data_IF_866710108282
#
_entry.id   IF_866710108282
#
_cell.length_a   1.000
_cell.length_b   1.000
_cell.length_c   1.000
_cell.angle_alpha   90.00
_cell.angle_beta   90.00
_cell.angle_gamma   90.00
#
_symmetry.space_group_name_H-M   'P 1'
#
loop_
_entity.id
_entity.type
_entity.pdbx_description
1 polymer ?
#
# COMPACT_ATOMS: atom_id res chain seq x y z
N UNK A 1 -28.43 41.16 -16.90
CA UNK A 1 -27.24 40.06 -16.90
C UNK A 1 -26.22 40.96 -18.10
N UNK A 2 -25.53 41.75 -18.01
CA UNK A 2 -24.53 41.81 -18.82
C UNK A 2 -24.29 40.74 -19.26
N UNK A 3 -23.84 40.60 -20.89
CA UNK A 3 -22.85 39.73 -21.62
C UNK A 3 -21.82 39.73 -21.52
N UNK A 4 -21.45 38.88 -20.22
CA UNK A 4 -19.94 38.55 -19.83
C UNK A 4 -19.11 38.21 -21.27
N UNK A 5 -18.24 39.25 -21.25
CA UNK A 5 -17.10 39.10 -22.98
C UNK A 5 -16.22 38.08 -22.39
N UNK A 6 -16.44 37.07 -23.52
CA UNK A 6 -15.56 35.44 -23.43
C UNK A 6 -13.91 35.64 -23.14
N UNK A 7 -13.07 34.76 -22.57
CA UNK A 7 -12.04 35.11 -21.94
C UNK A 7 -11.25 35.46 -23.32
N UNK A 8 -10.94 34.74 -24.65
CA UNK A 8 -10.36 35.52 -25.53
C UNK A 8 -10.63 37.01 -26.37
N UNK A 9 -11.84 37.24 -25.91
CA UNK A 9 -12.44 38.52 -26.83
C UNK A 9 -11.98 39.76 -25.45
N UNK A 10 -11.94 39.44 -23.99
CA UNK A 10 -11.28 40.19 -23.37
C UNK A 10 -9.72 40.09 -23.57
N UNK A 11 -8.88 39.59 -23.74
CA UNK A 11 -7.45 39.46 -24.03
C UNK A 11 -7.11 40.37 -25.50
N UNK A 12 -8.21 40.25 -26.56
CA UNK A 12 -8.06 41.00 -27.46
C UNK A 12 -8.06 42.53 -27.26
N UNK A 13 -9.36 42.86 -26.46
CA UNK A 13 -9.42 43.94 -26.29
C UNK A 13 -8.86 44.83 -24.91
N UNK A 14 -7.51 43.71 -24.06
CA UNK A 14 -6.80 44.29 -23.54
C UNK A 14 -5.49 44.96 -24.51
N UNK A 15 -5.44 44.01 -25.23
CA UNK A 15 -4.48 44.09 -26.36
C UNK A 15 -4.53 45.70 -26.80
N UNK A 16 -5.93 45.81 -27.79
CA UNK A 16 -5.98 46.88 -28.38
C UNK A 16 -5.99 47.93 -27.15
N UNK A 17 -6.34 47.96 -25.91
CA UNK A 17 -5.68 48.67 -24.86
C UNK A 17 -4.48 49.80 -24.92
N UNK A 18 -3.68 48.51 -24.86
CA UNK A 18 -2.12 48.64 -24.43
C UNK A 18 -1.67 49.17 -25.75
N UNK A 19 -1.96 48.98 -26.80
CA UNK A 19 -1.39 49.57 -28.33
C UNK A 19 -2.38 51.10 -27.97
N UNK A 20 -3.22 51.77 -27.83
CA UNK A 20 -4.25 52.45 -27.41
C UNK A 20 -3.24 53.39 -26.42
N UNK A 21 -2.73 53.34 -25.55
CA UNK A 21 -1.91 53.33 -24.26
C UNK A 21 -3.11 54.00 -23.14
N UNK A 22 -4.11 52.94 -22.94
CA UNK A 22 -5.58 53.17 -22.42
C UNK A 22 -4.66 52.44 -21.18
N UNK A 23 -4.86 53.06 -19.82
CA UNK A 23 -4.37 52.33 -18.11
C UNK A 23 -5.68 51.88 -17.93
N UNK A 24 -5.37 50.43 -17.86
CA UNK A 24 -6.41 49.35 -17.23
C UNK A 24 -6.82 49.46 -15.66
N UNK A 25 -7.94 49.91 -15.29
CA UNK A 25 -7.75 49.88 -14.04
C UNK A 25 -7.07 48.07 -12.81
N UNK A 26 -6.76 48.22 -11.89
CA UNK A 26 -6.82 46.94 -11.12
C UNK A 26 -7.46 45.92 -11.36
N UNK A 27 -8.72 46.49 -10.40
CA UNK A 27 -9.92 45.49 -10.59
C UNK A 27 -10.36 44.74 -11.57
N UNK A 28 -9.96 45.36 -12.84
CA UNK A 28 -10.43 44.59 -14.70
C UNK A 28 -9.82 44.05 -14.34
N UNK A 29 -8.31 44.07 -14.37
CA UNK A 29 -7.48 42.93 -14.56
C UNK A 29 -7.27 41.70 -13.73
N UNK A 30 -8.43 42.31 -12.12
CA UNK A 30 -8.03 40.23 -11.93
C UNK A 30 -9.21 40.24 -11.95
N UNK A 31 -10.55 40.81 -12.44
CA UNK A 31 -11.33 40.24 -13.25
C UNK A 31 -11.60 39.40 -14.35
N UNK A 32 -10.68 39.89 -15.52
CA UNK A 32 -10.29 39.15 -16.26
C UNK A 32 -9.24 38.18 -15.90
N UNK A 33 -8.35 38.21 -15.14
CA UNK A 33 -7.60 37.17 -14.59
C UNK A 33 -8.22 35.99 -14.08
N UNK A 34 -9.30 36.02 -13.35
CA UNK A 34 -9.83 35.01 -12.63
C UNK A 34 -10.77 34.29 -13.93
N UNK A 35 -11.45 35.34 -14.65
CA UNK A 35 -12.46 34.67 -15.89
C UNK A 35 -11.25 33.62 -16.47
N UNK A 36 -9.92 34.09 -16.77
CA UNK A 36 -8.91 33.62 -17.77
C UNK A 36 -8.42 32.19 -17.10
N UNK A 37 -8.40 32.45 -15.99
CA UNK A 37 -7.55 31.27 -14.86
C UNK A 37 -8.74 29.94 -14.64
N UNK A 38 -10.03 30.97 -14.80
CA UNK A 38 -11.66 29.57 -14.50
C UNK A 38 -11.69 28.90 -15.63
N UNK A 39 -11.77 29.88 -17.07
CA UNK A 39 -11.66 28.83 -18.16
C UNK A 39 -10.88 27.98 -18.71
N UNK A 40 -9.12 28.74 -18.44
CA UNK A 40 -8.48 27.54 -18.69
C UNK A 40 -7.86 26.48 -17.64
N UNK A 41 -8.91 26.17 -15.90
CA UNK A 41 -8.51 25.07 -15.47
C UNK A 41 -9.79 24.22 -15.42
N UNK A 42 -10.62 24.73 -16.45
CA UNK A 42 -12.05 23.74 -16.47
C UNK A 42 -11.19 22.51 -17.95
N UNK A 43 -11.58 21.75 -17.87
CA UNK A 43 -10.71 20.12 -18.80
C UNK A 43 -12.25 19.36 -19.31
N UNK A 44 -12.20 19.61 -20.57
CA UNK A 44 -11.11 20.19 -21.31
C UNK A 44 -11.54 21.46 -21.58
N UNK A 45 -10.19 22.31 -21.91
CA UNK A 45 -10.76 23.98 -22.40
C UNK A 45 -11.31 23.95 -23.56
N UNK A 46 -12.13 24.75 -24.00
CA UNK A 46 -12.77 24.92 -24.91
C UNK A 46 -11.72 25.91 -25.88
N UNK A 47 -11.58 25.66 -26.90
CA UNK A 47 -10.76 26.11 -27.88
C UNK A 47 -10.95 27.41 -28.13
N UNK A 48 -12.25 27.77 -28.17
CA UNK A 48 -12.99 29.37 -27.83
C UNK A 48 -12.39 30.05 -26.82
N UNK A 49 -12.31 29.46 -25.66
CA UNK A 49 -11.65 30.12 -24.51
C UNK A 49 -9.88 30.48 -24.64
N UNK A 50 -9.35 29.52 -25.05
CA UNK A 50 -7.76 29.69 -25.06
C UNK A 50 -7.74 31.15 -25.98
N UNK A 51 -6.85 31.78 -25.29
CA UNK A 51 -5.58 32.70 -26.07
C UNK A 51 -5.07 32.66 -26.90
N UNK A 52 -4.75 33.76 -28.11
CA UNK A 52 -4.14 33.28 -28.95
C UNK A 52 -2.44 33.18 -28.80
N UNK A 53 -1.83 32.28 -29.47
CA UNK A 53 -0.27 32.43 -28.91
C UNK A 53 0.30 33.42 -29.13
N UNK A 54 1.21 33.49 -27.73
CA UNK A 54 2.14 34.64 -27.37
C UNK A 54 0.96 36.39 -27.35
N UNK A 55 -0.26 36.00 -27.26
CA UNK A 55 -1.21 37.32 -26.99
C UNK A 55 -0.86 36.98 -25.88
N UNK A 56 -0.85 37.06 -24.68
CA UNK A 56 -0.20 37.53 -22.82
C UNK A 56 0.78 37.77 -23.00
N UNK A 57 1.62 37.41 -23.77
CA UNK A 57 3.42 37.69 -23.82
C UNK A 57 3.43 39.75 -23.81
N UNK A 58 2.33 39.83 -24.83
CA UNK A 58 1.96 41.41 -24.42
C UNK A 58 1.08 42.36 -23.43
N UNK A 59 1.34 41.64 -22.33
CA UNK A 59 0.22 42.08 -21.85
C UNK A 59 0.74 41.34 -20.22
N UNK A 60 2.05 42.26 -19.83
CA UNK A 60 3.12 41.86 -18.87
C UNK A 60 2.09 42.08 -17.43
N UNK A 61 1.06 43.62 -17.31
CA UNK A 61 0.41 43.55 -16.20
C UNK A 61 -0.80 42.95 -15.77
N UNK A 62 -1.34 41.90 -16.86
CA UNK A 62 -2.26 40.63 -16.38
C UNK A 62 -1.17 39.81 -15.94
N UNK A 63 -0.03 39.35 -16.64
CA UNK A 63 0.75 38.10 -16.54
C UNK A 63 0.79 38.16 -15.19
N UNK A 64 1.17 39.43 -14.46
CA UNK A 64 1.80 39.99 -13.47
C UNK A 64 0.22 39.64 -12.19
N UNK A 65 -1.03 39.29 -12.41
CA UNK A 65 -2.08 38.99 -11.63
C UNK A 65 -2.40 37.54 -12.20
N UNK A 66 -2.24 37.17 -13.55
CA UNK A 66 -2.65 35.74 -13.57
C UNK A 66 -1.65 34.46 -13.09
N UNK A 67 -0.26 34.91 -13.85
CA UNK A 67 0.58 33.75 -13.15
C UNK A 67 0.18 33.48 -11.71
N UNK A 68 0.90 34.15 -10.83
CA UNK A 68 0.32 33.43 -9.32
C UNK A 68 -1.05 32.53 -8.91
N UNK A 69 -2.28 32.96 -9.75
CA UNK A 69 -3.24 32.13 -9.90
C UNK A 69 -2.90 30.51 -10.76
N UNK A 70 -2.36 30.56 -10.94
CA UNK A 70 -1.86 29.80 -12.36
C UNK A 70 -0.99 28.53 -11.46
N UNK A 71 -0.06 29.23 -11.29
CA UNK A 71 0.97 28.64 -10.25
C UNK A 71 0.44 28.04 -8.60
N UNK A 72 -0.70 28.72 -8.09
CA UNK A 72 -1.42 28.15 -7.09
C UNK A 72 -2.02 26.72 -7.89
N UNK A 73 -2.60 26.89 -8.54
CA UNK A 73 -2.72 25.49 -9.61
C UNK A 73 -1.94 24.55 -9.63
N UNK A 74 -0.73 24.90 -10.44
CA UNK A 74 0.05 23.79 -10.49
C UNK A 74 0.82 23.06 -9.57
N UNK A 75 0.69 23.84 -8.44
CA UNK A 75 1.15 22.94 -7.42
C UNK A 75 0.04 21.86 -6.63
N UNK A 76 -0.94 22.06 -7.16
CA UNK A 76 -2.41 21.44 -6.43
C UNK A 76 -2.69 20.24 -7.65
N UNK A 77 -2.22 21.14 -8.79
CA UNK A 77 -2.95 19.87 -10.20
C UNK A 77 -1.87 20.08 -11.37
N UNK A 78 -0.65 19.57 -10.77
CA UNK A 78 0.42 19.39 -12.24
C UNK A 78 0.27 18.83 -13.62
N UNK A 79 -0.33 17.90 -13.79
CA UNK A 79 -0.38 17.45 -14.65
C UNK A 79 -1.50 17.82 -15.58
N UNK A 80 -2.89 18.67 -14.94
CA UNK A 80 -3.03 19.15 -15.72
C UNK A 80 -2.87 20.50 -16.11
N UNK A 81 -2.09 21.16 -15.11
CA UNK A 81 -0.94 22.19 -15.58
C UNK A 81 -0.32 22.05 -16.50
N UNK A 82 0.08 20.75 -16.77
CA UNK A 82 1.31 20.41 -18.07
C UNK A 82 0.66 20.38 -18.87
N UNK A 83 -0.64 19.70 -19.19
CA UNK A 83 -1.32 19.92 -20.06
C UNK A 83 -1.99 21.16 -20.70
N UNK A 84 -2.30 22.26 -20.05
CA UNK A 84 -2.56 23.60 -20.30
C UNK A 84 -1.33 24.41 -20.64
N UNK A 85 0.23 24.12 -20.11
CA UNK A 85 0.74 24.43 -20.84
C UNK A 85 1.19 23.88 -22.20
N UNK A 86 0.56 22.50 -22.58
CA UNK A 86 0.91 22.07 -24.07
C UNK A 86 0.06 22.91 -24.83
N UNK A 87 -0.75 23.32 -24.87
CA UNK A 87 -2.16 24.68 -25.79
C UNK A 87 -1.74 25.91 -24.99
N UNK A 88 -1.19 26.27 -24.24
CA UNK A 88 -1.31 28.09 -23.77
C UNK A 88 0.09 28.08 -23.80
N UNK A 89 0.43 29.39 -24.26
CA UNK A 89 2.00 29.98 -24.59
C UNK A 89 1.71 30.70 -23.23
N UNK A 90 2.61 31.08 -21.75
CA UNK A 90 2.52 31.96 -21.04
C UNK A 90 4.05 31.83 -20.80
N UNK A 91 4.40 33.55 -20.46
CA UNK A 91 5.53 34.41 -20.95
C UNK A 91 6.50 34.11 -19.17
N UNK A 92 6.62 32.67 -18.75
CA UNK A 92 7.51 32.58 -17.55
C UNK A 92 9.03 32.78 -17.31
N UNK A 93 9.25 32.89 -18.12
CA UNK A 93 10.95 33.83 -18.27
C UNK A 93 10.28 35.02 -17.43
N UNK A 94 9.54 36.18 -17.68
CA UNK A 94 8.99 37.69 -17.40
C UNK A 94 8.69 37.37 -16.23
N UNK A 95 7.98 36.18 -15.54
CA UNK A 95 7.17 36.41 -14.24
C UNK A 95 7.97 37.69 -13.26
N UNK A 96 7.52 38.20 -12.68
CA UNK A 96 7.63 39.12 -11.96
C UNK A 96 8.10 38.55 -10.32
N UNK A 97 7.14 37.52 -10.15
CA UNK A 97 7.39 36.92 -9.15
C UNK A 97 7.57 34.91 -9.57
N UNK A 98 8.62 35.02 -8.13
CA UNK A 98 8.80 33.21 -8.96
C UNK A 98 7.66 32.38 -9.30
N UNK A 99 7.58 31.63 -10.18
CA UNK A 99 6.91 30.55 -10.34
C UNK A 99 7.18 29.10 -10.62
N UNK A 100 7.76 28.55 -9.63
CA UNK A 100 8.41 27.24 -9.92
C UNK A 100 7.89 26.31 -10.24
N UNK A 101 6.56 25.77 -9.83
CA UNK A 101 5.46 25.19 -9.82
C UNK A 101 5.41 24.85 -11.48
N UNK A 102 5.05 26.37 -12.00
CA UNK A 102 4.78 26.43 -13.58
C UNK A 102 5.92 25.98 -14.48
N UNK A 103 6.74 25.99 -13.78
CA UNK A 103 8.28 26.26 -14.98
C UNK A 103 8.92 24.43 -14.78
N UNK A 104 8.59 24.22 -13.65
CA UNK A 104 8.58 22.36 -13.89
C UNK A 104 7.19 21.30 -14.33
N UNK A 105 6.19 22.48 -14.29
CA UNK A 105 5.34 21.56 -15.28
C UNK A 105 5.40 21.55 -16.93
N UNK A 106 6.08 22.86 -17.07
CA UNK A 106 6.83 23.21 -18.66
C UNK A 106 7.76 22.36 -18.92
N UNK A 107 8.56 22.03 -17.91
CA UNK A 107 9.68 21.24 -18.12
C UNK A 107 9.96 19.99 -18.01
N UNK A 108 8.46 19.40 -17.72
CA UNK A 108 8.53 17.79 -17.28
C UNK A 108 8.53 16.65 -18.69
N UNK A 109 7.62 17.59 -20.16
CA UNK A 109 7.97 16.51 -20.49
C UNK A 109 9.70 16.17 -21.12
N UNK A 110 10.05 17.46 -21.62
CA UNK A 110 11.79 17.50 -21.83
C UNK A 110 12.13 16.83 -20.42
N UNK A 111 12.18 16.62 -19.15
CA UNK A 111 12.76 16.21 -18.56
C UNK A 111 12.85 14.59 -18.79
N UNK A 112 11.52 14.24 -18.94
CA UNK A 112 11.07 12.57 -18.83
C UNK A 112 11.60 12.17 -20.08
N UNK A 113 12.09 12.79 -21.46
CA UNK A 113 12.19 12.85 -22.69
C UNK A 113 13.80 11.99 -22.74
N UNK A 114 14.92 13.11 -21.79
CA UNK A 114 16.09 12.82 -21.90
C UNK A 114 16.56 12.33 -20.72
N UNK A 115 15.60 11.97 -19.54
CA UNK A 115 16.43 11.09 -18.68
C UNK A 115 16.34 9.82 -18.71
N UNK A 116 17.62 8.88 -18.21
CA UNK A 116 17.39 7.52 -18.46
C UNK A 116 16.58 7.07 -17.76
N UNK A 117 15.80 7.24 -16.74
CA UNK A 117 15.18 6.02 -15.80
C UNK A 117 14.18 7.38 -15.28
N UNK A 118 13.19 7.18 -14.31
CA UNK A 118 11.91 8.04 -13.62
C UNK A 118 12.64 8.74 -12.48
N UNK A 119 14.00 8.45 -11.79
CA UNK A 119 14.59 9.13 -10.58
C UNK A 119 15.51 10.04 -11.34
N UNK A 120 16.19 9.77 -12.63
CA UNK A 120 17.10 10.91 -12.87
C UNK A 120 15.88 11.69 -13.67
N UNK A 121 14.83 11.82 -14.10
CA UNK A 121 13.97 12.54 -14.80
C UNK A 121 13.56 13.73 -13.48
N UNK A 122 13.36 12.99 -12.24
CA UNK A 122 12.99 13.64 -11.25
C UNK A 122 14.17 14.63 -10.30
N UNK A 123 14.79 13.90 -10.30
CA UNK A 123 16.30 15.14 -10.04
C UNK A 123 16.74 15.97 -10.70
N UNK A 124 16.34 16.02 -12.25
CA UNK A 124 16.79 17.14 -12.86
C UNK A 124 15.60 17.90 -13.34
N UNK A 125 14.07 17.84 -13.03
CA UNK A 125 12.95 18.67 -12.39
C UNK A 125 13.66 19.82 -11.22
N UNK A 126 13.93 18.72 -9.83
CA UNK A 126 14.63 19.54 -9.05
C UNK A 126 15.67 20.45 -9.07
N UNK A 127 16.82 20.00 -9.59
CA UNK A 127 17.62 20.81 -10.52
C UNK A 127 17.47 22.31 -11.27
N UNK A 128 16.40 21.55 -11.60
CA UNK A 128 15.90 23.19 -12.55
C UNK A 128 14.73 24.20 -12.12
N UNK A 129 14.53 23.43 -10.70
CA UNK A 129 13.48 24.00 -10.26
C UNK A 129 14.10 25.95 -9.35
N UNK A 130 13.31 26.64 -9.99
CA UNK A 130 13.77 27.77 -9.31
C UNK A 130 12.90 28.52 -8.50
N UNK A 131 12.82 29.40 -7.48
CA UNK A 131 13.80 28.49 -6.62
C UNK A 131 13.51 27.31 -6.34
N UNK A 132 14.76 26.48 -4.90
CA UNK A 132 15.10 25.22 -4.93
C UNK A 132 13.96 25.03 -3.82
N UNK A 133 13.76 23.67 -4.25
CA UNK A 133 13.11 22.73 -2.96
C UNK A 133 13.19 23.14 -1.57
N UNK A 134 14.93 23.72 -1.22
CA UNK A 134 14.87 23.90 -0.02
C UNK A 134 14.31 24.92 0.72
N UNK A 135 13.61 26.15 0.13
CA UNK A 135 13.26 27.16 -0.14
C UNK A 135 11.49 26.51 -0.41
N UNK A 136 10.72 26.02 -1.16
CA UNK A 136 9.72 25.44 -1.40
C UNK A 136 9.44 23.94 -1.59
N UNK A 137 9.42 23.33 -0.10
CA UNK A 137 9.23 21.80 -0.25
C UNK A 137 8.45 21.23 -1.14
N UNK A 138 6.96 21.87 -1.55
CA UNK A 138 5.85 21.58 -2.08
C UNK A 138 6.50 20.99 -3.49
N UNK A 139 7.40 21.75 -4.14
CA UNK A 139 8.07 21.22 -5.37
C UNK A 139 8.53 19.43 -5.51
N UNK A 140 8.91 19.09 -4.26
CA UNK A 140 9.23 17.62 -4.53
C UNK A 140 7.61 16.83 -4.81
N UNK A 141 6.14 17.16 -3.93
CA UNK A 141 5.59 16.50 -4.77
C UNK A 141 4.93 16.90 -5.66
N UNK A 142 5.18 17.83 -6.59
CA UNK A 142 5.39 18.22 -7.84
C UNK A 142 5.85 17.55 -8.97
N UNK A 143 7.51 17.31 -8.39
CA UNK A 143 8.18 16.77 -9.19
C UNK A 143 7.73 14.88 -9.59
N UNK A 144 7.60 14.78 -8.02
CA UNK A 144 6.67 13.23 -8.01
C UNK A 144 6.02 13.42 -8.61
N UNK A 145 4.72 13.93 -8.70
CA UNK A 145 2.92 13.48 -9.82
C UNK A 145 3.33 13.84 -11.49
N UNK A 146 4.37 14.64 -11.73
CA UNK A 146 4.65 15.23 -12.84
C UNK A 146 5.62 13.79 -13.62
N UNK A 147 6.77 12.80 -12.58
CA UNK A 147 6.85 11.63 -13.13
C UNK A 147 6.36 10.68 -13.08
N UNK A 148 5.78 10.03 -12.08
CA UNK A 148 5.39 8.41 -11.54
C UNK A 148 3.68 9.04 -12.26
N UNK A 149 3.47 9.09 -13.60
CA UNK A 149 2.12 9.63 -13.70
C UNK A 149 1.00 8.32 -14.25
N UNK A 150 1.84 7.14 -14.48
CA UNK A 150 0.90 5.74 -14.50
C UNK A 150 0.98 4.58 -13.36
N UNK A 151 2.17 4.95 -13.10
CA UNK A 151 2.85 3.78 -11.83
C UNK A 151 3.13 5.09 -10.93
N UNK A 152 2.86 4.41 -9.35
CA UNK A 152 3.50 5.47 -8.43
C UNK A 152 4.71 5.14 -7.92
N UNK A 153 5.59 5.41 -7.25
CA UNK A 153 7.31 5.01 -7.09
C UNK A 153 7.12 4.00 -6.22
N UNK A 154 8.28 2.81 -7.09
CA UNK A 154 8.79 1.65 -6.60
C UNK A 154 9.22 2.13 -5.02
N UNK A 155 9.66 0.75 -4.71
CA UNK A 155 9.96 0.73 -3.20
C UNK A 155 11.76 1.68 -3.19
N UNK A 156 12.84 1.52 -3.76
CA UNK A 156 13.76 1.86 -4.22
C UNK A 156 13.96 3.71 -4.64
N UNK A 157 13.01 3.70 -5.67
CA UNK A 157 12.82 4.85 -6.03
C UNK A 157 12.04 5.67 -5.07
N UNK A 158 11.13 5.26 -3.96
CA UNK A 158 10.57 6.23 -2.86
C UNK A 158 12.03 6.24 -2.11
N UNK A 159 12.92 5.28 -1.65
CA UNK A 159 13.67 5.18 -0.78
C UNK A 159 15.17 6.58 -1.19
N UNK A 160 14.91 6.49 -2.82
CA UNK A 160 16.11 7.04 -3.16
C UNK A 160 15.03 9.31 -2.82
N UNK A 161 14.12 9.14 -3.31
CA UNK A 161 13.06 10.53 -2.74
C UNK A 161 13.53 10.83 -1.34
N UNK A 162 13.23 9.70 -0.48
CA UNK A 162 13.22 9.92 0.80
C UNK A 162 14.86 10.54 1.52
N UNK A 163 15.88 10.03 0.62
CA UNK A 163 17.04 10.34 0.63
C UNK A 163 17.63 11.89 0.12
N UNK A 164 16.88 12.50 -0.60
CA UNK A 164 16.71 14.14 -1.13
C UNK A 164 16.68 15.02 -0.29
N UNK A 165 15.51 14.85 0.57
CA UNK A 165 15.77 15.75 1.35
C UNK A 165 15.53 15.57 3.09
N UNK A 166 15.34 16.79 3.83
CA UNK A 166 15.29 16.30 5.46
C UNK A 166 13.89 16.02 5.57
N UNK A 167 13.47 15.25 6.72
CA UNK A 167 12.27 14.57 7.11
C UNK A 167 11.20 15.98 7.15
N UNK A 168 11.75 17.54 7.26
CA UNK A 168 10.89 18.18 7.61
C UNK A 168 10.38 18.35 6.41
N UNK A 169 11.10 18.45 5.45
CA UNK A 169 10.93 18.66 3.55
C UNK A 169 10.13 17.99 3.28
N UNK A 170 9.85 17.15 3.40
CA UNK A 170 8.95 15.54 3.19
C UNK A 170 8.08 15.72 4.06
N UNK A 171 8.04 16.09 4.79
CA UNK A 171 6.61 16.58 6.02
C UNK A 171 5.74 17.77 5.22
N UNK A 172 6.20 18.52 5.02
CA UNK A 172 5.66 20.29 4.24
C UNK A 172 5.29 19.72 3.10
N UNK A 173 5.64 18.79 2.38
CA UNK A 173 5.67 18.50 1.19
C UNK A 173 4.52 17.13 0.50
N UNK A 174 4.11 16.88 2.30
CA UNK A 174 3.54 15.42 1.99
C UNK A 174 3.70 13.79 0.92
N UNK A 175 4.90 14.17 0.68
CA UNK A 175 5.73 13.33 0.01
C UNK A 175 5.92 11.73 0.96
N UNK A 176 6.25 11.89 1.65
CA UNK A 176 5.41 10.49 2.88
C UNK A 176 4.19 9.74 3.24
N UNK A 177 3.59 10.68 2.49
CA UNK A 177 2.33 9.40 2.24
C UNK A 177 2.45 8.28 0.85
N UNK A 178 3.29 9.01 0.21
CA UNK A 178 3.85 8.00 -1.10
C UNK A 178 4.92 6.79 -0.54
N UNK A 179 5.21 7.31 0.38
CA UNK A 179 6.24 6.36 0.86
C UNK A 179 5.36 5.27 2.06
N UNK A 180 4.09 5.59 2.26
CA UNK A 180 3.65 4.55 3.57
C UNK A 180 2.95 3.73 2.59
N UNK A 181 1.97 4.32 1.07
CA UNK A 181 1.28 3.73 0.01
C UNK A 181 2.84 2.83 -0.30
N UNK A 182 3.74 2.99 -1.07
CA UNK A 182 5.23 2.25 -1.52
C UNK A 182 4.95 1.10 -0.10
N UNK A 183 5.15 1.25 0.90
CA UNK A 183 5.82 -0.06 1.22
C UNK A 183 4.23 -0.39 1.91
N UNK A 184 3.48 -0.36 2.06
CA UNK A 184 2.71 -1.46 1.99
C UNK A 184 2.22 -1.98 0.78
N UNK A 185 2.50 -1.67 -0.53
CA UNK A 185 2.78 -2.49 -1.75
C UNK A 185 3.61 -3.35 -1.31
N UNK A 186 4.93 -2.82 -1.37
CA UNK A 186 5.80 -3.74 -0.93
C UNK A 186 5.98 -4.89 -0.02
N UNK A 187 5.08 -4.80 0.56
CA UNK A 187 4.68 -5.85 1.96
C UNK A 187 4.02 -7.33 1.31
N UNK A 188 3.52 -6.95 0.50
CA UNK A 188 2.52 -8.27 -0.32
C UNK A 188 3.02 -8.66 -1.56
N UNK A 189 4.53 -8.32 -1.54
CA UNK A 189 5.21 -8.50 -3.00
C UNK A 189 6.25 -10.23 -2.45
N UNK A 190 6.93 -10.06 -3.32
CA UNK A 190 8.00 -10.53 -3.45
C UNK A 190 8.90 -10.89 -1.72
N UNK A 191 9.91 -11.61 -1.72
CA UNK A 191 10.86 -11.81 -0.05
C UNK A 191 11.38 -9.97 -0.04
N UNK A 192 11.90 -9.98 -1.36
CA UNK A 192 12.75 -9.20 -1.91
C UNK A 192 12.07 -7.69 -1.31
N UNK A 193 11.08 -7.48 -1.78
CA UNK A 193 9.90 -6.47 -2.15
C UNK A 193 9.43 -6.01 -0.30
N UNK A 194 9.04 -7.06 0.53
CA UNK A 194 8.88 -7.38 1.61
C UNK A 194 10.00 -6.96 2.87
N UNK A 195 10.95 -7.03 2.00
CA UNK A 195 12.04 -6.44 2.74
C UNK A 195 12.38 -5.54 2.98
N UNK A 196 12.53 -4.88 1.65
CA UNK A 196 12.57 -2.97 1.47
C UNK A 196 11.32 -2.60 2.03
N UNK A 197 9.96 -2.99 2.02
CA UNK A 197 8.99 -2.18 2.31
C UNK A 197 9.42 -2.14 4.33
N UNK A 198 9.99 -3.07 4.84
CA UNK A 198 10.06 -3.12 6.10
C UNK A 198 10.95 -2.11 6.72
N UNK A 199 12.16 -1.94 5.39
CA UNK A 199 13.00 -0.95 5.63
C UNK A 199 12.76 0.31 5.41
N UNK A 200 11.76 0.45 4.83
CA UNK A 200 11.13 1.59 4.29
C UNK A 200 9.61 2.32 5.35
N UNK A 201 9.52 1.03 6.40
CA UNK A 201 8.51 1.05 7.85
C UNK A 201 8.93 1.62 8.65
N UNK A 202 10.33 1.25 8.99
CA UNK A 202 11.18 0.96 9.80
C UNK A 202 12.03 3.22 9.72
N UNK A 203 12.33 3.20 8.37
CA UNK A 203 12.32 4.64 8.28
C UNK A 203 11.65 5.37 8.86
N UNK A 204 9.96 5.33 8.27
CA UNK A 204 8.90 6.09 8.47
C UNK A 204 8.49 6.26 10.20
N UNK A 205 8.72 4.99 10.75
CA UNK A 205 8.43 5.43 12.33
C UNK A 205 9.41 6.30 13.01
N UNK A 206 10.36 5.91 12.29
CA UNK A 206 11.68 7.08 12.84
C UNK A 206 11.72 8.73 12.67
N UNK A 207 11.46 8.99 11.23
CA UNK A 207 10.97 10.44 10.85
C UNK A 207 9.70 10.82 10.45
N UNK A 208 8.46 10.21 10.58
CA UNK A 208 7.29 10.89 10.62
C UNK A 208 6.31 9.84 11.95
N UNK A 209 6.87 10.26 13.17
CA UNK A 209 6.23 9.37 14.41
C UNK A 209 4.30 10.50 14.42
N UNK A 210 4.63 11.30 14.13
CA UNK A 210 3.25 11.94 14.63
C UNK A 210 2.72 12.28 13.38
N UNK A 211 2.90 11.78 12.20
CA UNK A 211 1.84 11.86 10.81
C UNK A 211 1.27 10.54 10.79
N UNK A 212 1.71 9.43 11.40
CA UNK A 212 1.40 7.78 11.08
C UNK A 212 -0.27 7.96 12.23
N UNK A 213 -1.13 7.80 11.45
CA UNK A 213 -2.56 7.38 12.15
C UNK A 213 -2.28 6.29 12.66
N UNK A 214 -3.01 5.44 13.79
CA UNK A 214 -3.23 4.96 14.33
C UNK A 214 -3.17 3.37 13.46
N UNK A 215 -4.15 3.32 12.57
CA UNK A 215 -4.30 2.41 11.51
C UNK A 215 -3.28 2.55 10.59
N UNK A 216 -2.49 3.46 10.16
CA UNK A 216 -1.21 3.25 9.22
C UNK A 216 -0.51 2.50 10.19
N UNK A 217 0.15 3.06 11.59
CA UNK A 217 1.11 2.81 12.42
C UNK A 217 0.58 0.75 12.43
N UNK A 218 -0.72 0.40 12.44
CA UNK A 218 -0.78 -0.57 12.50
C UNK A 218 -0.41 -1.92 11.32
N UNK A 219 -0.61 -1.22 10.04
CA UNK A 219 -0.59 -1.42 8.93
C UNK A 219 0.77 -1.65 8.63
N UNK A 220 1.92 -0.33 8.94
CA UNK A 220 2.96 -0.87 9.08
C UNK A 220 3.87 -2.37 10.04
N UNK A 221 3.55 -1.94 10.98
CA UNK A 221 3.87 -2.68 12.16
C UNK A 221 3.06 -4.31 11.34
N UNK A 222 2.37 -4.59 11.00
CA UNK A 222 2.06 -5.82 10.12
C UNK A 222 2.90 -6.30 9.22
N UNK A 223 3.45 -5.45 8.75
CA UNK A 223 4.74 -5.89 7.72
C UNK A 223 5.84 -6.07 8.49
N UNK A 224 6.66 -5.81 9.76
CA UNK A 224 7.35 -6.02 10.76
C UNK A 224 7.34 -7.32 10.98
N UNK A 225 5.47 -7.64 11.40
CA UNK A 225 5.30 -8.69 11.95
C UNK A 225 5.48 -9.52 11.32
N UNK A 226 4.98 -9.70 9.94
CA UNK A 226 4.90 -10.54 8.54
C UNK A 226 6.71 -11.13 8.59
N UNK A 227 7.71 -10.10 8.52
CA UNK A 227 8.88 -10.62 8.27
C UNK A 227 9.53 -11.27 9.78
N UNK A 228 9.06 -10.83 11.05
CA UNK A 228 9.42 -11.95 12.10
C UNK A 228 9.09 -12.92 12.10
N UNK A 229 7.75 -13.35 11.30
CA UNK A 229 7.13 -14.29 11.46
C UNK A 229 8.20 -15.37 10.25
N UNK A 230 8.47 -14.60 9.31
CA UNK A 230 9.12 -15.17 7.92
C UNK A 230 10.31 -16.41 8.55
N UNK A 231 11.13 -15.31 9.07
CA UNK A 231 12.58 -15.48 10.01
C UNK A 231 12.28 -16.09 11.44
N UNK A 232 11.05 -16.37 11.81
CA UNK A 232 10.52 -17.46 12.69
C UNK A 232 11.35 -16.25 14.25
N UNK A 233 11.43 -15.23 13.90
CA UNK A 233 11.70 -14.49 15.74
C UNK A 233 10.65 -13.94 16.10
N UNK A 234 10.64 -13.59 17.49
CA UNK A 234 9.65 -13.26 18.42
C UNK A 234 9.27 -14.76 18.69
N UNK A 235 7.90 -14.27 19.79
CA UNK A 235 6.71 -14.98 20.28
C UNK A 235 5.20 -14.30 19.80
N UNK A 236 4.36 -14.82 20.75
CA UNK A 236 3.21 -14.39 20.25
C UNK A 236 2.39 -13.37 19.40
N UNK A 237 2.88 -14.00 18.00
CA UNK A 237 2.31 -13.22 17.17
C UNK A 237 0.89 -13.29 16.99
N UNK A 238 0.26 -14.52 17.19
CA UNK A 238 -1.48 -14.65 17.24
C UNK A 238 -2.13 -13.14 18.00
N UNK A 239 -1.45 -13.01 19.09
CA UNK A 239 -2.21 -12.01 19.71
C UNK A 239 -1.69 -10.44 19.45
N UNK A 240 0.00 -10.35 18.91
CA UNK A 240 0.37 -9.62 18.56
C UNK A 240 -0.92 -8.77 16.75
N UNK A 241 -1.00 -9.99 16.43
CA UNK A 241 -1.74 -9.51 14.80
C UNK A 241 -2.77 -9.12 15.17
N UNK A 242 -3.56 -9.45 16.61
CA UNK A 242 -5.33 -9.32 16.46
C UNK A 242 -5.41 -7.82 17.40
N UNK A 243 -4.09 -7.67 18.14
CA UNK A 243 -3.97 -6.86 18.62
C UNK A 243 -3.55 -5.34 17.82
N UNK A 244 -2.84 -5.59 16.41
CA UNK A 244 -2.53 -4.59 15.57
C UNK A 244 -4.34 -4.62 14.66
N UNK A 245 -5.21 -5.68 15.01
CA UNK A 245 -6.04 -5.11 13.66
C UNK A 245 -7.13 -4.42 14.48
N UNK A 246 -7.38 -4.90 16.11
CA UNK A 246 -7.87 -3.87 16.89
C UNK A 246 -7.37 -2.66 16.80
N UNK A 247 -6.10 -2.38 17.30
CA UNK A 247 -5.96 -1.36 17.26
C UNK A 247 -5.63 -0.12 15.86
N UNK A 248 -5.59 -0.68 14.79
CA UNK A 248 -5.72 0.10 13.74
C UNK A 248 -7.62 0.19 13.08
N UNK A 249 -8.30 -0.25 13.55
CA UNK A 249 -9.30 -0.51 12.78
C UNK A 249 -9.41 -1.11 11.98
N UNK A 250 -8.78 -2.42 11.74
CA UNK A 250 -8.85 -3.10 10.14
C UNK A 250 -10.02 -3.73 10.45
N UNK A 251 -10.98 -3.52 9.64
CA UNK A 251 -12.49 -4.59 9.87
C UNK A 251 -12.14 -5.86 9.07
N UNK A 252 -11.57 -5.70 7.89
CA UNK A 252 -11.77 -7.15 6.75
C UNK A 252 -10.32 -7.06 6.76
N UNK A 253 -9.55 -8.46 6.76
CA UNK A 253 -8.90 -8.95 6.04
C UNK A 253 -8.52 -8.70 4.97
N UNK A 254 -7.53 -7.65 4.37
CA UNK A 254 -7.08 -7.62 3.19
C UNK A 254 -6.12 -6.64 2.90
N UNK A 255 -5.21 -7.08 2.29
CA UNK A 255 -3.52 -6.77 1.85
C UNK A 255 -2.62 -7.04 2.85
N UNK A 256 -2.24 -6.34 3.65
CA UNK A 256 -1.28 -6.66 4.44
C UNK A 256 -1.82 -8.00 6.19
N UNK A 257 -2.90 -7.50 6.33
CA UNK A 257 -3.40 -8.29 7.64
C UNK A 257 -3.17 -10.15 6.82
N UNK A 258 -4.37 -10.34 5.97
CA UNK A 258 -4.37 -11.21 5.40
C UNK A 258 -3.10 -11.52 5.22
N UNK A 259 -2.07 -11.20 4.34
CA UNK A 259 -0.93 -11.48 4.31
C UNK A 259 -0.06 -12.34 5.55
N UNK A 260 -0.11 -11.27 6.55
CA UNK A 260 0.16 -11.66 8.16
C UNK A 260 -0.40 -12.60 8.59
N UNK A 261 -1.85 -12.91 8.58
CA UNK A 261 -2.49 -14.37 8.72
C UNK A 261 -2.17 -15.58 8.02
N UNK A 262 -1.84 -15.27 7.04
CA UNK A 262 -1.22 -16.16 5.46
C UNK A 262 -0.17 -16.49 6.47
N UNK A 263 0.83 -15.90 6.29
CA UNK A 263 2.78 -16.22 6.98
C UNK A 263 2.45 -16.66 8.18
N UNK A 264 1.44 -16.27 8.99
CA UNK A 264 1.04 -17.07 10.72
C UNK A 264 0.72 -18.38 10.55
N UNK A 265 -0.33 -18.97 9.60
CA UNK A 265 -0.87 -20.05 9.47
C UNK A 265 0.24 -21.16 9.04
N UNK A 266 0.61 -21.11 7.67
CA UNK A 266 2.26 -21.54 7.94
C UNK A 266 3.36 -21.55 8.79
N UNK A 267 3.36 -20.59 9.70
CA UNK A 267 4.30 -20.70 10.45
C UNK A 267 4.52 -21.80 11.66
N UNK A 268 3.16 -21.56 12.21
CA UNK A 268 2.20 -22.61 13.16
C UNK A 268 2.53 -23.56 12.90
N UNK A 269 2.25 -24.32 11.10
CA UNK A 269 2.52 -25.72 10.92
C UNK A 269 4.07 -25.97 10.42
N UNK A 270 5.08 -25.09 10.55
CA UNK A 270 6.36 -25.53 10.41
C UNK A 270 7.01 -26.57 11.50
N UNK A 271 6.40 -26.55 12.63
CA UNK A 271 7.02 -27.28 13.88
C UNK A 271 5.58 -27.86 14.74
N UNK A 272 4.90 -28.97 13.94
CA UNK A 272 3.73 -29.29 14.75
C UNK A 272 4.56 -30.03 15.88
N UNK A 273 3.76 -30.11 16.92
CA UNK A 273 4.02 -30.82 18.35
C UNK A 273 4.04 -29.96 19.29
N UNK A 274 3.94 -28.93 19.45
CA UNK A 274 3.91 -27.49 20.41
C UNK A 274 2.98 -27.14 20.59
N UNK A 275 2.19 -27.47 21.29
CA UNK A 275 0.68 -26.55 21.92
C UNK A 275 0.59 -25.61 22.44
N UNK A 276 1.66 -25.64 23.44
CA UNK A 276 1.58 -24.41 24.23
C UNK A 276 2.42 -23.01 23.79
N UNK A 277 2.44 -22.78 22.46
CA UNK A 277 2.97 -21.73 21.63
C UNK A 277 2.03 -21.50 20.92
N UNK A 278 2.73 -20.99 19.48
CA UNK A 278 2.06 -19.91 18.86
C UNK A 278 0.21 -20.72 18.96
N UNK A 279 0.87 -21.62 18.80
CA UNK A 279 -0.76 -22.57 18.26
C UNK A 279 -1.77 -22.22 20.16
N UNK A 280 -1.58 -22.16 21.00
CA UNK A 280 -2.73 -21.56 22.50
C UNK A 280 -2.85 -20.21 21.79
N UNK A 281 -1.69 -19.12 21.76
CA UNK A 281 -1.89 -17.91 20.84
C UNK A 281 -3.56 -17.85 19.89
N UNK A 282 -3.06 -18.91 18.79
CA UNK A 282 -3.89 -18.93 18.06
C UNK A 282 -5.48 -19.47 18.16
N UNK A 283 -5.55 -20.59 19.18
CA UNK A 283 -6.57 -20.87 19.48
C UNK A 283 -7.36 -20.25 20.39
N UNK A 284 -6.92 -19.62 21.45
CA UNK A 284 -7.49 -18.34 22.28
C UNK A 284 -7.75 -16.94 21.79
N UNK A 285 -7.38 -16.52 20.17
CA UNK A 285 -7.57 -15.87 19.73
C UNK A 285 -8.82 -15.25 19.33
N UNK A 286 -9.60 -15.84 19.54
CA UNK A 286 -11.45 -15.70 18.98
C UNK A 286 -11.62 -14.88 17.92
N UNK A 287 -10.20 -14.90 17.15
CA UNK A 287 -10.49 -14.45 15.40
C UNK A 287 -11.07 -15.48 14.27
N UNK A 288 -11.94 -15.87 13.78
CA UNK A 288 -12.55 -15.99 12.65
C UNK A 288 -11.53 -16.20 11.79
N UNK A 289 -11.01 -14.89 11.24
CA UNK A 289 -10.24 -14.94 9.95
C UNK A 289 -8.98 -15.45 10.24
N UNK A 290 -8.50 -15.43 11.44
CA UNK A 290 -7.04 -15.96 11.41
C UNK A 290 -7.17 -17.20 11.27
N UNK A 291 -8.15 -18.03 12.19
CA UNK A 291 -8.80 -19.80 12.27
C UNK A 291 -9.19 -20.07 10.50
N UNK A 292 -9.65 -19.38 10.23
CA UNK A 292 -9.83 -19.75 8.49
C UNK A 292 -8.35 -19.64 7.74
N UNK A 293 -7.44 -19.10 8.11
CA UNK A 293 -5.84 -18.40 7.19
C UNK A 293 -5.17 -19.83 7.89
N UNK A 294 -4.81 -19.94 9.23
CA UNK A 294 -4.48 -21.12 9.56
C UNK A 294 -4.95 -22.79 8.82
N UNK A 295 -6.53 -23.03 8.58
CA UNK A 295 -7.43 -23.93 8.22
C UNK A 295 -6.55 -24.09 6.31
N UNK A 296 -6.64 -23.04 5.84
CA UNK A 296 -6.34 -22.50 4.56
C UNK A 296 -4.82 -23.50 4.57
N UNK A 297 -4.54 -22.89 5.27
CA UNK A 297 -2.70 -23.21 5.42
C UNK A 297 -2.37 -24.80 5.02
N UNK A 298 -3.01 -24.98 6.39
CA UNK A 298 -3.30 -26.59 6.67
C UNK A 298 -3.66 -27.60 5.53
N UNK A 299 -4.64 -27.06 4.35
CA UNK A 299 -5.18 -27.53 3.21
C UNK A 299 -4.64 -27.48 1.93
N UNK A 300 -3.40 -27.15 2.31
CA UNK A 300 -2.01 -27.16 0.95
C UNK A 300 -1.99 -28.16 0.74
N UNK A 301 -1.78 -28.67 -0.31
CA UNK A 301 -1.18 -29.91 -1.62
C UNK A 301 0.08 -30.08 -0.58
N UNK A 302 0.64 -29.55 -0.81
CA UNK A 302 2.44 -29.85 -0.03
C UNK A 302 2.33 -30.24 1.48
N UNK A 303 1.55 -29.53 1.76
CA UNK A 303 1.21 -29.52 3.96
C UNK A 303 0.49 -30.99 3.40
N UNK A 304 -0.82 -31.20 3.12
CA UNK A 304 -1.09 -32.67 2.69
C UNK A 304 -0.07 -33.61 2.42
N UNK A 305 0.77 -33.41 1.33
CA UNK A 305 2.12 -34.29 1.02
C UNK A 305 2.96 -34.74 2.27
N UNK A 306 3.47 -33.73 2.89
CA UNK A 306 4.29 -33.94 3.90
C UNK A 306 3.73 -34.57 5.09
N UNK A 307 2.25 -34.67 5.26
CA UNK A 307 1.35 -35.27 6.40
C UNK A 307 0.97 -36.93 6.03
N UNK A 308 1.92 -36.93 4.49
CA UNK A 308 1.43 -38.58 4.17
C UNK A 308 2.50 -39.46 4.44
N UNK A 309 4.09 -38.30 4.46
CA UNK A 309 5.21 -38.47 3.86
C UNK A 309 6.26 -38.89 5.40
N UNK A 310 5.65 -37.62 6.50
CA UNK A 310 6.71 -37.64 7.49
C UNK A 310 5.65 -37.79 8.78
N UNK A 311 5.80 -39.28 9.44
CA UNK A 311 4.86 -39.44 10.46
C UNK A 311 5.13 -38.89 11.74
N UNK A 312 6.51 -37.95 11.72
CA UNK A 312 6.19 -37.24 13.54
C UNK A 312 5.53 -35.67 12.58
N UNK A 313 5.56 -35.06 11.54
CA UNK A 313 4.34 -33.83 11.42
C UNK A 313 2.99 -34.37 11.82
N UNK A 314 2.65 -36.04 11.64
CA UNK A 314 1.21 -36.39 11.29
C UNK A 314 1.09 -36.31 12.80
N UNK A 315 2.19 -37.16 13.43
CA UNK A 315 1.87 -36.80 15.07
C UNK A 315 1.90 -35.96 15.94
N UNK A 316 2.30 -35.09 15.49
CA UNK A 316 2.51 -33.34 16.15
C UNK A 316 1.22 -32.60 15.37
N UNK A 317 0.88 -32.96 14.37
CA UNK A 317 -0.88 -31.93 13.96
C UNK A 317 -1.61 -32.70 14.77
N UNK A 318 -1.61 -34.12 15.20
CA UNK A 318 -2.33 -34.89 16.07
C UNK A 318 -2.32 -33.89 17.26
N UNK A 319 -1.41 -34.28 18.09
CA UNK A 319 -1.39 -33.39 19.24
C UNK A 319 -1.89 -31.97 19.60
N UNK A 320 -1.45 -31.46 18.40
CA UNK A 320 -1.57 -30.05 17.96
C UNK A 320 -3.43 -29.54 18.06
N UNK A 321 -3.95 -30.24 17.28
CA UNK A 321 -5.44 -30.32 16.82
C UNK A 321 -6.36 -31.08 18.18
N UNK A 322 -5.73 -31.80 19.11
CA UNK A 322 -6.43 -32.49 20.00
C UNK A 322 -5.97 -31.83 21.25
N UNK A 323 -5.23 -30.32 21.30
CA UNK A 323 -5.06 -29.44 22.55
C UNK A 323 -5.90 -28.45 22.93
N UNK A 324 -6.08 -28.07 23.71
CA UNK A 324 -6.91 -26.65 24.30
C UNK A 324 -8.23 -27.35 24.23
N UNK A 325 -9.08 -28.15 24.70
CA UNK A 325 -10.27 -28.26 24.76
C UNK A 325 -10.99 -27.15 25.64
N UNK A 326 -11.94 -26.56 24.61
CA UNK A 326 -12.72 -25.53 26.02
C UNK A 326 -11.81 -23.89 25.08
N UNK A 327 -11.30 -23.86 24.42
CA UNK A 327 -10.38 -22.67 23.53
C UNK A 327 -11.37 -21.96 23.21
N UNK A 328 -12.92 -22.63 22.68
CA UNK A 328 -13.81 -21.41 22.21
C UNK A 328 -14.46 -22.51 21.01
N UNK A 329 -16.04 -21.57 20.64
CA UNK A 329 -16.51 -22.49 19.87
C UNK A 329 -15.63 -22.81 18.25
N UNK A 330 -15.17 -21.42 17.80
CA UNK A 330 -14.24 -21.40 17.20
C UNK A 330 -13.36 -22.45 16.52
N UNK A 331 -12.30 -22.35 17.54
CA UNK A 331 -11.20 -23.36 17.96
C UNK A 331 -11.74 -24.74 17.61
N UNK A 332 -12.75 -25.28 18.21
CA UNK A 332 -13.46 -26.26 18.37
C UNK A 332 -13.78 -26.89 16.93
N UNK A 333 -14.46 -25.77 16.20
CA UNK A 333 -14.99 -26.37 14.66
C UNK A 333 -13.72 -26.45 13.84
N UNK A 334 -12.84 -25.21 14.16
CA UNK A 334 -11.41 -25.52 13.26
C UNK A 334 -11.08 -26.68 13.51
N UNK A 335 -10.25 -27.01 14.81
CA UNK A 335 -9.99 -28.53 15.37
C UNK A 335 -10.57 -29.59 14.67
N UNK A 336 -11.65 -29.42 14.63
CA UNK A 336 -12.67 -31.12 13.88
C UNK A 336 -12.34 -31.11 12.64
N UNK A 337 -12.64 -29.86 11.92
CA UNK A 337 -12.33 -30.09 10.65
C UNK A 337 -10.73 -30.17 9.96
N UNK A 338 -10.15 -29.85 10.87
CA UNK A 338 -8.41 -30.04 10.33
C UNK A 338 -8.41 -31.76 10.61
N UNK A 339 -9.20 -32.19 11.96
CA UNK A 339 -8.50 -33.71 12.03
C UNK A 339 -9.48 -34.65 10.99
N UNK A 340 -10.38 -33.89 10.37
CA UNK A 340 -11.57 -34.91 9.40
C UNK A 340 -11.46 -34.63 8.36
N UNK A 341 -10.65 -33.76 7.79
CA UNK A 341 -10.84 -33.34 6.50
C UNK A 341 -9.32 -32.64 5.97
N UNK A 342 -8.75 -32.93 6.91
CA UNK A 342 -7.05 -33.13 6.41
C UNK A 342 -6.47 -33.66 7.20
N UNK A 343 -5.95 -34.32 7.90
CA UNK A 343 -5.13 -35.02 9.29
C UNK A 343 -5.55 -36.75 8.24
N UNK A 344 -6.98 -36.78 8.56
CA UNK A 344 -7.74 -38.81 8.16
C UNK A 344 -7.75 -38.27 6.84
N UNK A 345 -7.98 -38.00 5.70
CA UNK A 345 -8.08 -38.13 4.62
C UNK A 345 -6.10 -37.97 3.72
N UNK A 346 -5.07 -37.65 4.68
CA UNK A 346 -3.71 -37.77 4.58
C UNK A 346 -3.40 -39.16 5.33
N UNK A 347 -4.36 -39.60 6.37
CA UNK A 347 -3.20 -41.19 6.74
C UNK A 347 -4.40 -42.69 6.67
N UNK A 348 -5.36 -42.00 5.59
CA UNK A 348 -6.41 -43.09 4.81
C UNK A 348 -5.38 -44.17 4.10
N UNK A 349 -4.66 -43.58 3.22
CA UNK A 349 -4.14 -44.17 2.02
C UNK A 349 -2.21 -44.37 2.49
N UNK A 350 -2.07 -44.32 4.02
CA UNK A 350 -0.40 -44.18 4.34
C UNK A 350 -0.48 -45.65 4.69
N UNK A 351 1.13 -46.32 4.33
CA UNK A 351 1.21 -47.64 4.43
C UNK A 351 1.36 -47.67 6.51
N UNK A 352 1.70 -48.95 6.46
CA UNK A 352 1.46 -49.54 8.16
C UNK A 352 2.77 -49.05 8.38
N UNK A 353 3.92 -49.21 7.83
CA UNK A 353 5.10 -48.69 8.48
C UNK A 353 4.96 -47.29 9.14
N UNK A 354 4.43 -46.46 8.10
CA UNK A 354 4.11 -44.80 8.14
C UNK A 354 3.14 -44.88 9.56
N UNK A 355 2.36 -45.44 9.84
CA UNK A 355 1.38 -45.63 11.08
C UNK A 355 2.10 -45.64 12.02
N UNK A 356 2.75 -46.88 11.98
CA UNK A 356 3.51 -47.71 13.47
C UNK A 356 4.53 -46.49 13.52
N UNK A 357 5.20 -45.55 12.88
CA UNK A 357 6.21 -44.49 13.30
C UNK A 357 5.54 -43.62 13.98
N UNK A 358 4.26 -42.97 13.46
CA UNK A 358 3.70 -42.29 13.88
C UNK A 358 3.00 -42.44 15.23
N UNK A 359 2.72 -43.69 15.96
CA UNK A 359 2.34 -44.25 16.73
C UNK A 359 3.20 -43.94 17.46
N UNK A 360 4.85 -44.34 17.14
CA UNK A 360 5.84 -44.80 18.40
C UNK A 360 6.13 -42.91 18.56
N UNK A 361 5.98 -42.19 17.81
CA UNK A 361 6.18 -40.34 17.82
C UNK A 361 5.22 -40.17 18.93
N UNK A 362 4.60 -40.57 18.98
CA UNK A 362 2.88 -40.25 20.03
C UNK A 362 3.26 -40.99 21.16
N UNK A 363 4.15 -42.06 21.40
CA UNK A 363 4.29 -42.93 22.47
C UNK A 363 5.23 -42.12 23.22
N UNK A 364 5.99 -41.50 22.99
CA UNK A 364 6.94 -40.42 23.47
C UNK A 364 6.40 -39.33 24.28
N UNK A 365 5.11 -38.72 24.34
CA UNK A 365 4.18 -38.53 24.96
C UNK A 365 3.63 -38.71 25.84
N UNK A 366 3.61 -40.06 25.71
CA UNK A 366 2.79 -40.86 26.72
C UNK A 366 1.70 -41.99 26.32
N UNK A 367 1.58 -42.90 26.58
CA UNK A 367 0.37 -43.75 26.13
C UNK A 367 -0.88 -43.60 25.82
N UNK A 368 -1.60 -42.56 26.95
CA UNK A 368 -2.95 -41.20 26.35
C UNK A 368 -2.81 -41.24 24.88
N UNK A 369 -2.24 -40.24 24.69
CA UNK A 369 -2.14 -40.07 23.46
C UNK A 369 -2.37 -41.01 22.32
N UNK A 370 -1.46 -42.39 22.23
CA UNK A 370 -1.97 -43.34 21.42
C UNK A 370 -3.09 -43.90 21.77
N UNK A 371 -3.44 -43.88 22.92
CA UNK A 371 -4.97 -44.63 23.06
C UNK A 371 -5.87 -43.60 22.27
N UNK A 372 -5.62 -42.31 22.60
CA UNK A 372 -6.44 -41.20 22.16
C UNK A 372 -6.67 -41.24 20.69
N UNK A 373 -5.52 -40.97 19.86
CA UNK A 373 -5.19 -41.51 18.21
C UNK A 373 -5.95 -42.63 17.79
N UNK A 374 -5.77 -44.01 18.65
CA UNK A 374 -6.19 -45.13 17.68
C UNK A 374 -7.74 -44.93 18.39
N UNK A 375 -8.60 -44.53 19.29
CA UNK A 375 -9.63 -43.99 19.33
C UNK A 375 -10.45 -43.66 18.49
N UNK A 376 -9.97 -41.90 18.21
CA UNK A 376 -10.21 -41.38 16.95
C UNK A 376 -10.06 -42.04 15.73
N UNK A 377 -9.13 -42.89 15.24
CA UNK A 377 -9.01 -43.39 14.07
C UNK A 377 -9.59 -44.87 14.14
N UNK A 378 -10.04 -45.19 15.05
CA UNK A 378 -10.93 -46.56 14.71
C UNK A 378 -12.56 -45.76 14.78
N UNK A 379 -12.67 -44.99 15.92
CA UNK A 379 -14.66 -44.64 15.80
C UNK A 379 -15.16 -44.46 14.37
N UNK A 380 -14.06 -43.99 13.19
CA UNK A 380 -14.33 -43.45 12.12
C UNK A 380 -14.68 -44.80 10.77
N UNK A 381 -13.84 -46.25 11.49
CA UNK A 381 -13.81 -47.14 10.56
C UNK A 381 -15.24 -47.71 11.21
N UNK A 382 -15.64 -47.61 12.15
CA UNK A 382 -16.77 -48.42 12.56
C UNK A 382 -18.49 -47.79 12.26
N UNK A 383 -17.97 -46.39 12.69
CA UNK A 383 -19.26 -45.37 11.23
C UNK A 383 -19.68 -45.96 10.14
N UNK A 384 -18.76 -46.62 9.34
CA UNK A 384 -19.07 -47.02 8.32
C UNK A 384 -19.48 -48.22 7.33
N UNK A 385 -18.98 -49.13 8.88
CA UNK A 385 -20.22 -50.10 8.40
C UNK A 385 -20.93 -50.07 9.77
N UNK A 386 -21.69 -49.28 10.22
CA UNK A 386 -23.23 -48.73 10.30
C UNK A 386 -23.47 -48.41 9.35
N UNK A 387 -23.20 -47.34 8.39
CA UNK A 387 -23.53 -46.97 7.31
C UNK A 387 -23.73 -47.92 6.00
N UNK A 388 -22.75 -48.96 5.90
CA UNK A 388 -22.99 -49.50 4.80
C UNK A 388 -23.76 -51.19 5.23
N UNK A 389 -24.07 -51.36 6.48
CA UNK A 389 -25.26 -52.03 7.10
C UNK A 389 -26.88 -52.02 7.26
N UNK A 390 -26.79 -50.53 7.80
CA UNK A 390 -28.07 -49.97 7.64
C UNK A 390 -28.65 -49.35 6.89
N UNK A 391 -28.24 -49.31 5.24
CA UNK A 391 -28.94 -48.45 4.20
C UNK A 391 -29.75 -49.61 3.71
#
# INVERSE_FOLDING_TARGET
>A
AEPTLGPRRSVALLQAAAVLGVEVEGPVLEDVADRIATALTRLPAEEEALPVPGALAGLPELCAVLLPRLERYAAREPLAAQALLGVVDLPLDAAVRPVPHLRMCAGAASARAFALDAVAAWDELLRTSRPSWSTEPTLLNTALRLVWTEQPPGLAEMAHILEAADSDSHRAAGTWREAVAAAERGGTGTEAEAAAGRTLAAHLFRSFPAELTARTRARLRLLELAGDIAEGRGADWAEQAVKLRESGGLAEPTGLLAHAYTALGHAVLRQPGSPEGELYGLAHSGDAELLAAYQQAARNADFGERLRTDPTTAAGCFVDWTAHPGAGPGWEATSAALLDEVLRPALRSAPRAHLTALTTTLAEGGPHRVSAFESWHQRTRASRWRRLIGG
#
